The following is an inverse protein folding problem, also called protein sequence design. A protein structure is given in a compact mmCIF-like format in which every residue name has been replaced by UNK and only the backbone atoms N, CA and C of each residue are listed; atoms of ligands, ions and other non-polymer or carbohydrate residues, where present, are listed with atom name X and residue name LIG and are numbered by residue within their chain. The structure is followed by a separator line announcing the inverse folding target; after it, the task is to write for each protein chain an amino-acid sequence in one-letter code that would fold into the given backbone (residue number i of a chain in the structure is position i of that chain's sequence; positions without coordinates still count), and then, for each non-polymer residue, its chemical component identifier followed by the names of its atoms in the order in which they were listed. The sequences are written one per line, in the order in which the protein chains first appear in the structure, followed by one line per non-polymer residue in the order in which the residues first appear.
data_IF_516467705438
#
_entry.id   IF_516467705438
#
_cell.length_a   1.000
_cell.length_b   1.000
_cell.length_c   1.000
_cell.angle_alpha   90.00
_cell.angle_beta   90.00
_cell.angle_gamma   90.00
#
_symmetry.space_group_name_H-M   'P 1'
#
loop_
_entity.id
_entity.type
_entity.pdbx_description
1 polymer ?
#
# COMPACT_ATOMS: atom_id res chain seq x y z
N UNK A 1 7.25 -35.76 -41.36
CA UNK A 1 7.83 -34.66 -42.92
C UNK A 1 8.64 -34.37 -42.45
N UNK A 2 10.10 -34.73 -42.22
CA UNK A 2 11.14 -33.94 -42.09
C UNK A 2 11.28 -33.05 -43.72
N UNK A 3 11.78 -31.82 -43.67
CA UNK A 3 12.44 -31.14 -44.83
C UNK A 3 13.46 -30.21 -44.70
N UNK A 4 14.45 -30.68 -44.37
CA UNK A 4 16.10 -29.69 -43.93
C UNK A 4 16.29 -28.82 -45.50
N UNK A 5 16.93 -28.37 -46.09
CA UNK A 5 18.09 -27.89 -46.40
C UNK A 5 18.46 -26.41 -46.58
N UNK A 6 19.62 -25.97 -45.72
CA UNK A 6 21.34 -25.79 -46.20
C UNK A 6 20.85 -24.69 -47.73
N UNK A 7 21.92 -24.14 -47.94
CA UNK A 7 23.56 -23.54 -47.34
C UNK A 7 23.77 -22.12 -47.75
N UNK A 8 24.65 -21.62 -46.78
CA UNK A 8 25.69 -20.54 -47.28
C UNK A 8 26.20 -20.51 -48.19
N UNK A 9 27.11 -19.75 -48.11
CA UNK A 9 27.42 -18.53 -47.99
C UNK A 9 28.05 -17.20 -49.56
N UNK A 10 28.61 -16.17 -48.29
CA UNK A 10 29.32 -15.39 -49.93
C UNK A 10 29.95 -14.02 -49.28
N UNK A 11 30.90 -14.02 -48.73
CA UNK A 11 31.95 -13.25 -47.79
C UNK A 11 32.35 -11.27 -47.93
N UNK A 12 32.63 -11.20 -46.76
CA UNK A 12 32.97 -9.35 -46.59
C UNK A 12 33.69 -9.40 -45.32
N UNK A 13 35.12 -9.77 -45.53
CA UNK A 13 36.14 -9.84 -44.47
C UNK A 13 35.90 -8.57 -44.13
N UNK A 14 37.11 -7.90 -43.26
CA UNK A 14 38.13 -7.29 -42.19
C UNK A 14 37.88 -7.03 -40.89
N UNK A 15 38.39 -7.01 -39.59
CA UNK A 15 39.29 -7.59 -39.04
C UNK A 15 40.14 -8.28 -37.59
N UNK A 16 40.27 -9.56 -37.30
CA UNK A 16 40.60 -9.70 -35.99
C UNK A 16 41.85 -9.86 -35.67
N UNK A 17 41.83 -9.18 -34.06
CA UNK A 17 42.92 -10.01 -33.38
C UNK A 17 44.53 -9.39 -33.20
N UNK A 18 45.13 -9.58 -31.76
CA UNK A 18 45.61 -10.86 -31.66
C UNK A 18 45.53 -11.15 -29.61
N UNK A 19 44.95 -12.29 -29.58
CA UNK A 19 45.93 -13.25 -28.35
C UNK A 19 46.64 -12.73 -27.83
N UNK A 20 46.67 -13.00 -26.78
CA UNK A 20 47.84 -13.02 -25.32
C UNK A 20 47.23 -13.88 -24.37
N UNK A 21 47.75 -15.68 -23.79
CA UNK A 21 47.43 -16.36 -22.73
C UNK A 21 48.11 -15.42 -21.71
N UNK A 22 47.86 -15.56 -20.50
CA UNK A 22 48.54 -15.82 -19.28
C UNK A 22 47.44 -16.03 -17.80
N UNK A 23 47.42 -17.41 -17.49
CA UNK A 23 46.88 -17.19 -15.98
C UNK A 23 48.06 -16.70 -15.31
N UNK A 24 47.75 -16.27 -14.08
CA UNK A 24 48.14 -15.81 -12.71
C UNK A 24 47.53 -15.80 -11.57
N UNK A 25 47.24 -16.98 -10.83
CA UNK A 25 47.69 -17.51 -9.59
C UNK A 25 46.89 -16.83 -8.87
N UNK A 26 46.45 -18.26 -7.64
CA UNK A 26 45.69 -18.08 -6.20
C UNK A 26 47.18 -16.30 -5.57
N UNK A 27 46.66 -15.35 -5.71
CA UNK A 27 46.80 -14.77 -3.92
C UNK A 27 46.11 -14.91 -3.05
N UNK A 28 46.30 -15.35 -1.76
CA UNK A 28 45.89 -15.36 -0.78
C UNK A 28 46.50 -14.08 0.04
N UNK A 29 46.12 -13.04 0.44
CA UNK A 29 46.82 -11.69 1.30
C UNK A 29 46.37 -11.82 2.48
N UNK A 30 46.47 -12.91 3.15
CA UNK A 30 46.07 -12.37 4.85
C UNK A 30 47.61 -10.54 4.66
N UNK A 31 46.89 -9.36 5.48
CA UNK A 31 47.42 -8.09 5.70
C UNK A 31 46.65 -7.96 6.70
N UNK A 32 46.90 -8.30 8.23
CA UNK A 32 46.52 -7.36 9.35
C UNK A 32 46.39 -5.85 9.10
N UNK A 33 45.23 -5.15 8.83
CA UNK A 33 45.53 -3.69 9.24
C UNK A 33 43.95 -3.98 10.15
N UNK A 34 44.31 -3.97 11.47
CA UNK A 34 43.07 -3.35 12.53
C UNK A 34 42.22 -1.91 11.90
N UNK A 35 40.59 -2.27 11.83
CA UNK A 35 39.64 -1.42 11.27
C UNK A 35 39.67 -1.46 13.09
N UNK A 36 40.52 -0.19 13.37
CA UNK A 36 39.92 0.64 14.54
C UNK A 36 38.40 0.79 14.26
N UNK A 37 37.26 0.70 14.64
CA UNK A 37 36.28 0.90 15.21
C UNK A 37 36.32 2.35 15.99
N UNK A 38 36.34 3.08 14.78
CA UNK A 38 36.13 4.82 15.39
C UNK A 38 34.27 4.68 15.36
N UNK A 39 33.76 4.28 16.80
CA UNK A 39 32.60 4.31 16.82
C UNK A 39 32.42 6.16 16.33
N UNK A 40 31.19 6.20 15.68
CA UNK A 40 30.50 7.71 15.26
C UNK A 40 30.77 8.48 16.39
N UNK A 41 31.95 9.87 16.69
CA UNK A 41 31.85 10.12 17.82
C UNK A 41 30.62 10.70 18.24
N UNK A 42 30.07 10.94 19.61
CA UNK A 42 29.13 10.99 19.98
C UNK A 42 28.44 11.80 19.14
N UNK A 43 29.00 13.01 19.19
CA UNK A 43 28.09 14.44 18.88
C UNK A 43 27.62 13.99 17.15
N UNK A 44 28.28 13.13 16.02
CA UNK A 44 27.80 13.13 15.19
C UNK A 44 26.48 12.67 15.01
N UNK A 45 26.35 11.44 16.05
CA UNK A 45 25.35 10.31 15.83
C UNK A 45 23.82 11.40 16.29
N UNK A 46 24.26 12.29 16.95
CA UNK A 46 23.28 13.58 17.76
C UNK A 46 22.68 14.75 16.61
N UNK A 47 23.72 15.21 15.76
CA UNK A 47 23.33 15.82 14.59
C UNK A 47 22.69 15.17 13.60
N UNK A 48 23.12 14.19 13.12
CA UNK A 48 21.83 12.89 12.45
C UNK A 48 20.75 12.78 13.02
N UNK A 49 20.28 12.57 14.39
CA UNK A 49 19.12 12.58 15.40
C UNK A 49 18.48 13.90 15.27
N UNK A 50 18.97 14.79 15.40
CA UNK A 50 18.28 16.36 14.98
C UNK A 50 18.04 16.61 13.93
N UNK A 51 18.75 16.55 12.72
CA UNK A 51 18.55 16.29 11.79
C UNK A 51 17.05 15.52 11.14
N UNK A 52 17.29 14.28 11.46
CA UNK A 52 15.83 13.50 11.13
C UNK A 52 14.55 14.46 11.55
N UNK A 53 14.46 14.71 13.17
CA UNK A 53 13.43 14.98 13.76
C UNK A 53 13.30 16.52 12.97
N UNK A 54 13.84 17.73 13.04
CA UNK A 54 14.08 18.54 11.97
C UNK A 54 13.19 18.48 10.49
N UNK A 55 13.98 17.17 9.81
CA UNK A 55 13.17 16.91 8.25
C UNK A 55 11.76 16.30 8.72
N UNK A 56 11.75 15.52 9.79
CA UNK A 56 9.80 15.08 9.89
C UNK A 56 8.99 16.32 10.40
N UNK A 57 9.42 17.59 10.79
CA UNK A 57 8.65 18.53 11.10
C UNK A 57 8.76 19.09 10.09
N UNK A 58 9.14 19.45 8.51
CA UNK A 58 9.68 19.97 7.44
C UNK A 58 8.71 19.10 6.76
N UNK A 59 8.51 18.01 6.91
CA UNK A 59 7.76 17.01 6.15
C UNK A 59 6.53 17.07 5.95
N UNK A 60 6.22 17.07 7.31
CA UNK A 60 4.73 17.43 7.40
C UNK A 60 4.02 18.44 7.45
N UNK A 61 4.23 19.37 6.49
CA UNK A 61 4.05 20.54 6.45
C UNK A 61 4.25 22.19 7.32
N UNK A 62 5.62 21.68 8.33
CA UNK A 62 5.42 22.26 9.39
C UNK A 62 4.83 21.90 10.52
N UNK A 63 5.06 22.83 11.70
CA UNK A 63 4.08 22.42 13.43
C UNK A 63 3.32 21.96 13.10
N UNK A 64 2.43 22.67 12.45
CA UNK A 64 0.94 22.37 12.83
C UNK A 64 0.45 21.12 12.30
N UNK A 65 0.84 20.76 11.23
CA UNK A 65 1.28 19.48 10.26
C UNK A 65 1.65 18.72 11.13
N UNK A 66 2.35 18.88 11.90
CA UNK A 66 3.50 17.43 12.49
C UNK A 66 2.68 17.71 14.05
N UNK A 67 2.01 18.13 14.61
CA UNK A 67 0.85 18.13 15.82
C UNK A 67 -0.52 17.10 15.62
N UNK A 68 -1.12 17.69 14.00
CA UNK A 68 -1.98 17.48 13.69
C UNK A 68 -1.97 15.63 13.27
N UNK A 69 -0.77 15.38 12.76
CA UNK A 69 -0.51 13.80 12.49
C UNK A 69 0.15 13.24 13.88
N UNK A 70 0.67 14.03 14.82
CA UNK A 70 0.73 13.32 16.26
C UNK A 70 -0.34 12.89 16.95
N UNK A 71 -1.06 14.07 17.09
CA UNK A 71 -2.30 14.09 17.92
C UNK A 71 -3.62 12.83 16.97
N UNK A 72 -3.58 12.73 15.80
CA UNK A 72 -4.44 11.98 14.98
C UNK A 72 -3.61 10.32 14.52
N UNK A 73 -2.33 10.03 14.56
CA UNK A 73 -1.93 8.99 14.15
C UNK A 73 -1.39 8.57 15.38
N UNK A 74 -0.81 9.09 16.34
CA UNK A 74 -0.21 8.96 17.53
C UNK A 74 1.33 8.54 16.80
N UNK A 75 1.71 8.65 15.37
CA UNK A 75 3.28 8.32 14.87
C UNK A 75 3.46 9.11 13.94
N UNK A 76 5.05 9.70 13.99
CA UNK A 76 5.00 11.00 13.31
C UNK A 76 6.19 10.73 12.06
N UNK A 77 5.92 8.94 11.31
CA UNK A 77 6.18 8.77 10.17
C UNK A 77 6.37 9.49 8.94
N UNK A 78 7.31 9.36 8.42
CA UNK A 78 7.37 10.19 7.17
C UNK A 78 6.99 9.14 5.99
N UNK A 79 6.67 9.18 5.04
CA UNK A 79 6.82 7.88 3.71
C UNK A 79 7.05 8.66 2.27
N UNK A 80 7.20 8.01 1.35
CA UNK A 80 6.67 8.40 -0.27
C UNK A 80 5.15 8.12 0.08
N UNK A 81 4.21 8.86 -0.56
CA UNK A 81 3.00 9.04 -1.11
C UNK A 81 2.89 8.11 -2.46
N UNK A 82 2.25 6.96 -1.84
CA UNK A 82 2.20 6.06 -2.90
C UNK A 82 0.99 6.18 -4.21
N UNK A 83 -0.26 7.01 -3.25
CA UNK A 83 -1.92 7.70 -4.29
C UNK A 83 -2.65 8.12 -2.93
N UNK A 84 -3.71 8.92 -3.95
CA UNK A 84 -4.98 9.53 -2.70
C UNK A 84 -6.07 8.39 -3.12
N UNK A 85 -6.92 8.11 -2.66
CA UNK A 85 -8.52 7.76 -2.99
C UNK A 85 -9.59 8.34 -3.20
N UNK A 86 -10.69 8.06 -3.78
CA UNK A 86 -11.51 8.83 -3.85
C UNK A 86 -12.30 9.80 -2.90
N UNK A 87 -11.73 9.25 -1.65
CA UNK A 87 -12.29 9.97 -0.22
C UNK A 87 -11.24 10.60 -0.05
N UNK A 88 -10.19 10.97 -0.54
CA UNK A 88 -9.13 11.78 0.26
C UNK A 88 -7.93 10.93 1.45
N UNK A 89 -8.03 9.69 1.44
CA UNK A 89 -7.42 9.04 1.90
C UNK A 89 -6.14 9.24 1.62
N UNK A 90 -4.78 9.43 2.33
CA UNK A 90 -3.59 9.14 1.32
C UNK A 90 -2.68 8.08 1.80
N UNK A 91 -2.27 7.14 0.70
CA UNK A 91 -1.44 5.97 1.21
C UNK A 91 0.06 6.19 1.07
N UNK A 92 0.70 5.73 2.23
CA UNK A 92 1.97 5.73 2.28
C UNK A 92 3.22 4.46 2.51
N UNK A 93 3.92 4.15 1.78
CA UNK A 93 5.25 3.77 1.83
C UNK A 93 6.53 3.73 2.52
N UNK A 94 7.10 3.30 3.34
CA UNK A 94 8.45 3.00 3.25
C UNK A 94 8.75 1.86 3.63
N UNK A 95 10.38 1.21 3.13
CA UNK A 95 10.57 0.13 2.91
C UNK A 95 12.19 -0.05 3.88
N UNK A 96 12.45 1.12 4.62
CA UNK A 96 13.33 1.49 5.48
C UNK A 96 12.56 0.64 6.57
N UNK A 97 11.49 0.52 6.78
CA UNK A 97 10.57 0.02 8.37
C UNK A 97 10.38 -1.19 8.09
N UNK A 98 10.27 -2.08 8.81
CA UNK A 98 10.33 -3.65 8.90
C UNK A 98 8.83 -4.28 8.94
N UNK A 99 8.78 -5.42 8.06
CA UNK A 99 7.29 -5.56 7.40
C UNK A 99 6.04 -5.24 8.63
N UNK A 100 5.11 -4.71 8.11
CA UNK A 100 3.94 -4.36 8.84
C UNK A 100 4.18 -2.83 9.31
N UNK A 101 5.17 -2.57 9.59
CA UNK A 101 4.91 -0.84 9.44
C UNK A 101 5.06 0.08 8.19
N UNK A 102 5.57 -0.27 6.83
CA UNK A 102 6.53 -0.28 5.67
C UNK A 102 5.42 0.33 4.98
N UNK A 103 4.13 0.22 5.49
CA UNK A 103 2.33 0.67 4.57
C UNK A 103 1.81 1.59 5.94
N UNK A 104 0.92 2.23 5.21
CA UNK A 104 0.05 3.03 6.35
C UNK A 104 -0.35 4.03 5.46
N UNK A 105 -1.98 4.52 6.12
CA UNK A 105 -2.91 4.59 5.43
C UNK A 105 -3.20 6.24 6.40
N UNK A 106 -3.55 7.65 6.25
CA UNK A 106 -3.78 8.57 6.56
C UNK A 106 -4.85 9.30 6.23
N UNK A 107 -6.09 8.55 7.07
CA UNK A 107 -7.55 8.85 6.51
C UNK A 107 -8.11 10.27 6.13
N UNK A 108 -9.16 10.21 5.71
CA UNK A 108 -9.81 11.75 5.03
C UNK A 108 -10.64 12.48 6.15
N UNK A 109 -10.40 13.59 6.30
CA UNK A 109 -11.22 14.52 8.08
C UNK A 109 -12.91 14.44 7.48
N UNK A 110 -13.35 13.88 6.32
CA UNK A 110 -14.40 13.30 6.03
C UNK A 110 -14.82 12.38 5.08
N UNK A 111 -15.32 11.45 5.22
CA UNK A 111 -15.88 10.50 4.78
C UNK A 111 -17.59 10.44 4.09
N UNK A 112 -18.21 9.91 3.34
CA UNK A 112 -19.90 9.56 3.18
C UNK A 112 -20.63 11.04 4.11
N UNK A 113 -20.37 12.18 4.32
CA UNK A 113 -20.93 13.01 5.04
C UNK A 113 -20.44 12.70 6.21
N UNK A 114 -20.24 11.88 7.11
CA UNK A 114 -19.37 11.37 8.34
C UNK A 114 -18.12 12.57 8.53
N UNK A 115 -17.87 13.41 9.79
CA UNK A 115 -17.05 14.23 10.10
C UNK A 115 -15.70 12.91 10.74
N UNK A 116 -14.91 12.31 10.27
CA UNK A 116 -13.82 11.50 10.43
C UNK A 116 -12.32 12.08 10.71
N UNK A 117 -12.41 13.69 10.87
CA UNK A 117 -11.16 14.09 12.00
C UNK A 117 -10.57 13.34 13.02
N UNK A 118 -11.42 12.98 14.11
CA UNK A 118 -11.04 12.33 15.00
C UNK A 118 -11.72 10.50 15.27
N UNK A 119 -12.82 10.32 14.31
CA UNK A 119 -13.52 8.84 14.57
C UNK A 119 -12.64 8.32 13.49
N UNK A 120 -11.39 7.81 13.41
CA UNK A 120 -11.12 7.46 12.75
C UNK A 120 -11.30 5.52 12.49
N UNK A 121 -11.94 5.34 11.31
CA UNK A 121 -12.18 3.94 11.52
C UNK A 121 -11.34 2.93 10.20
N UNK A 122 -11.06 1.75 10.85
CA UNK A 122 -9.90 0.67 9.57
C UNK A 122 -11.21 0.14 7.98
N UNK A 123 -12.34 0.23 8.85
CA UNK A 123 -13.16 0.08 7.67
C UNK A 123 -13.61 1.13 6.33
N UNK A 124 -13.00 2.54 6.42
CA UNK A 124 -12.86 3.60 5.55
C UNK A 124 -11.60 3.75 4.26
N UNK A 125 -11.09 2.31 4.35
CA UNK A 125 -10.58 1.79 3.36
C UNK A 125 -11.03 0.68 2.44
N UNK A 126 -11.37 1.24 1.14
CA UNK A 126 -12.26 1.39 0.33
C UNK A 126 -11.22 -0.40 -0.29
N UNK A 127 -12.04 -1.35 -0.87
CA UNK A 127 -11.69 -2.16 -1.44
C UNK A 127 -10.12 -2.53 -2.15
N UNK A 128 -10.03 -1.49 -3.08
CA UNK A 128 -9.22 -1.45 -3.98
C UNK A 128 -8.10 -0.98 -3.04
N UNK A 129 -7.44 -0.26 -2.25
CA UNK A 129 -6.34 -0.27 -1.29
C UNK A 129 -6.48 -1.38 -0.37
N UNK A 130 -7.44 -1.51 0.53
CA UNK A 130 -7.42 -2.66 1.11
C UNK A 130 -6.65 -4.05 0.58
N UNK A 131 -6.68 -4.64 -0.51
CA UNK A 131 -5.45 -5.40 -1.07
C UNK A 131 -3.90 -4.75 -0.55
N UNK A 132 -3.65 -3.83 -0.98
CA UNK A 132 -2.46 -3.18 -1.03
C UNK A 132 -2.28 -3.00 0.67
N UNK A 133 -2.77 -2.62 1.40
CA UNK A 133 -3.09 -1.69 2.76
C UNK A 133 -2.40 -2.88 3.72
N UNK A 134 -3.22 -4.30 3.46
CA UNK A 134 -3.00 -5.36 3.89
C UNK A 134 -2.12 -6.20 3.49
N UNK A 135 -0.91 -5.77 2.45
CA UNK A 135 -0.23 -6.89 1.71
C UNK A 135 -0.34 -8.06 1.16
N UNK A 136 -1.03 -8.07 0.46
CA UNK A 136 -2.07 -9.20 -0.23
C UNK A 136 -1.47 -9.01 -1.71
N UNK A 137 -1.24 -8.35 -1.99
CA UNK A 137 -0.21 -7.52 -3.28
C UNK A 137 0.58 -6.45 -3.05
N UNK A 138 1.27 -6.40 -3.63
CA UNK A 138 2.84 -5.74 -3.47
C UNK A 138 2.13 -4.27 -4.77
N UNK A 139 1.31 -4.49 -5.99
CA UNK A 139 0.83 -3.04 -6.77
C UNK A 139 -0.23 -2.55 -6.09
N UNK A 140 0.43 -1.41 -6.04
CA UNK A 140 -0.81 -0.37 -5.40
C UNK A 140 -1.96 -0.12 -6.61
N UNK A 141 -3.21 0.09 -6.43
CA UNK A 141 -4.59 0.02 -7.22
C UNK A 141 -4.27 1.60 -8.18
N UNK A 142 -3.13 2.37 -8.06
CA UNK A 142 -2.59 3.63 -8.77
C UNK A 142 -2.11 2.77 -10.39
N UNK A 143 -1.25 1.65 -10.01
CA UNK A 143 -0.26 0.52 -10.83
C UNK A 143 -1.31 0.02 -11.66
N UNK A 144 -2.29 -1.15 -11.02
CA UNK A 144 -3.00 -1.81 -11.49
C UNK A 144 -4.23 -2.03 -11.17
N UNK A 145 -5.13 -0.93 -12.09
CA UNK A 145 -6.76 -0.78 -11.38
C UNK A 145 -7.17 -2.50 -11.17
N UNK A 146 -8.32 -2.57 -10.51
CA UNK A 146 -9.06 -3.38 -10.33
C UNK A 146 -10.15 -3.30 -11.40
N UNK A 147 -10.83 -4.92 -12.09
CA UNK A 147 -11.08 -4.70 -13.41
C UNK A 147 -12.56 -3.69 -12.91
N UNK A 148 -13.73 -3.08 -13.70
CA UNK A 148 -14.76 -2.35 -13.25
C UNK A 148 -15.85 -3.41 -13.97
N UNK A 149 -16.69 -3.62 -12.86
CA UNK A 149 -17.81 -4.73 -12.53
C UNK A 149 -18.85 -3.72 -12.76
N UNK A 150 -19.92 -4.31 -12.92
CA UNK A 150 -21.29 -3.43 -13.25
C UNK A 150 -22.32 -3.55 -11.65
N UNK A 151 -21.72 -4.95 -11.08
CA UNK A 151 -22.25 -5.32 -9.64
C UNK A 151 -21.28 -5.01 -8.57
N UNK A 152 -20.57 -3.72 -8.99
CA UNK A 152 -19.58 -2.99 -7.68
C UNK A 152 -20.07 -1.90 -7.09
N UNK A 153 -19.89 -1.27 -6.31
CA UNK A 153 -20.47 -0.70 -5.42
C UNK A 153 -19.37 0.60 -6.03
N UNK A 154 -20.35 1.67 -6.53
CA UNK A 154 -18.77 2.63 -6.81
C UNK A 154 -18.60 3.47 -5.96
N UNK A 155 -19.43 3.83 -4.75
CA UNK A 155 -19.12 3.99 -3.22
C UNK A 155 -19.03 3.27 -2.69
N UNK A 156 -17.74 2.96 -1.64
CA UNK A 156 -17.39 2.21 -0.82
C UNK A 156 -18.55 2.90 0.65
N UNK A 157 -18.84 1.60 1.25
CA UNK A 157 -19.89 2.36 2.36
C UNK A 157 -19.13 1.76 3.40
N UNK A 158 -18.85 2.96 4.62
CA UNK A 158 -18.09 2.07 5.76
C UNK A 158 -19.36 1.34 7.06
N UNK A 159 -18.61 1.32 7.95
CA UNK A 159 -19.18 0.58 8.64
C UNK A 159 -20.36 1.06 9.95
N UNK A 160 -21.29 0.46 9.51
CA UNK A 160 -22.44 1.22 9.99
C UNK A 160 -23.31 0.48 10.83
N UNK A 161 -22.33 -0.48 11.55
CA UNK A 161 -22.81 -0.84 12.95
C UNK A 161 -23.17 -0.02 14.04
N UNK A 162 -24.40 -0.03 14.77
CA UNK A 162 -24.67 1.32 15.94
C UNK A 162 -25.02 2.00 15.34
N UNK A 163 -25.89 2.94 13.55
CA UNK A 163 -26.40 3.57 13.52
C UNK A 163 -27.73 2.99 13.06
N UNK A 164 -28.43 4.30 12.67
CA UNK A 164 -29.73 4.06 11.97
C UNK A 164 -29.97 2.51 11.19
N UNK A 165 -28.43 2.99 9.88
CA UNK A 165 -27.98 2.74 8.82
C UNK A 165 -27.50 0.75 9.01
N UNK A 166 -27.82 0.39 10.63
CA UNK A 166 -26.97 -1.09 10.71
C UNK A 166 -28.19 -2.27 9.91
N UNK A 167 -27.36 -3.26 9.34
CA UNK A 167 -28.11 -4.30 9.06
C UNK A 167 -29.05 -4.97 10.14
N UNK A 168 -30.50 -4.65 9.69
CA UNK A 168 -31.01 -5.74 10.36
C UNK A 168 -32.01 -7.35 9.71
N UNK A 169 -31.37 -8.21 10.26
CA UNK A 169 -31.97 -9.19 9.40
C UNK A 169 -33.51 -9.33 9.79
N UNK A 170 -33.99 -10.09 8.53
CA UNK A 170 -35.60 -10.24 8.32
C UNK A 170 -35.73 -11.61 7.59
N UNK A 171 -36.41 -12.07 7.75
CA UNK A 171 -36.73 -13.43 7.15
C UNK A 171 -37.08 -13.28 5.45
N UNK A 172 -35.79 -13.63 4.84
CA UNK A 172 -36.63 -13.65 3.50
C UNK A 172 -37.43 -14.64 2.64
N UNK A 173 -37.94 -15.45 3.74
CA UNK A 173 -38.59 -16.39 2.76
C UNK A 173 -40.30 -15.68 3.47
N UNK A 174 -41.08 -16.04 2.25
CA UNK A 174 -42.57 -15.66 3.04
C UNK A 174 -43.00 -16.51 3.05
N UNK A 175 -44.63 -16.06 3.66
CA UNK A 175 -45.29 -16.94 4.43
C UNK A 175 -45.83 -17.95 3.77
N UNK A 176 -45.44 -19.57 4.28
CA UNK A 176 -45.98 -20.75 3.46
C UNK A 176 -47.12 -21.28 3.65
N UNK A 177 -47.59 -20.90 4.81
CA UNK A 177 -49.11 -21.61 4.96
C UNK A 177 -50.51 -19.79 4.93
N UNK A 178 -51.18 -19.56 4.07
CA UNK A 178 -52.07 -18.80 3.73
C UNK A 178 -53.03 -18.67 4.68
N UNK A 179 -53.42 -17.93 5.52
CA UNK A 179 -54.58 -18.06 6.44
C UNK A 179 -56.27 -17.62 5.24
N UNK A 180 -57.34 -18.51 5.81
CA UNK A 180 -58.42 -17.91 5.14
C UNK A 180 -58.83 -16.62 5.79
N UNK A 181 -59.43 -15.36 4.95
CA UNK A 181 -60.09 -14.53 5.80
C UNK A 181 -61.17 -14.88 5.53
N UNK A 182 -62.24 -14.56 7.06
CA UNK A 182 -63.59 -15.29 6.94
C UNK A 182 -64.16 -13.84 6.36
N UNK A 183 -65.56 -13.74 5.84
CA UNK A 183 -66.41 -12.82 4.84
C UNK A 183 -67.02 -11.66 6.37
N UNK A 184 -66.44 -10.33 6.04
CA UNK A 184 -67.03 -9.54 7.06
C UNK A 184 -68.46 -9.11 7.39
N UNK A 185 -69.48 -9.98 8.15
CA UNK A 185 -70.88 -9.59 8.42
C UNK A 185 -71.06 -7.93 8.09
N UNK A 186 -72.21 -8.08 7.03
CA UNK A 186 -73.13 -7.10 7.32
C UNK A 186 -72.24 -5.92 5.71
N UNK A 187 -71.54 -6.39 4.69
CA UNK A 187 -71.71 -6.32 3.54
C UNK A 187 -72.20 -6.83 2.49
N UNK A 188 -73.68 -6.49 2.29
CA UNK A 188 -74.68 -6.64 0.80
C UNK A 188 -74.97 -5.11 0.59
#
# INVERSE_FOLDING_TARGET
MVSVTNQSPGDGLVLANPSTVSGILLANQRAGGGVCCSSPSTMAEYVHLVRRAVGQITGHGGVKGFLLQLFRANDVKTGALVGIDKYGNKYYEDKLYFFGRHRWVIYTTEMNGKRTLWDVDGSMVPAEWHRWLHCMTDDPPTTHPPEPKKFLAEIHQINVSGTSDCYVPYSTTPKKIHEWVPPKVGQQ
#
